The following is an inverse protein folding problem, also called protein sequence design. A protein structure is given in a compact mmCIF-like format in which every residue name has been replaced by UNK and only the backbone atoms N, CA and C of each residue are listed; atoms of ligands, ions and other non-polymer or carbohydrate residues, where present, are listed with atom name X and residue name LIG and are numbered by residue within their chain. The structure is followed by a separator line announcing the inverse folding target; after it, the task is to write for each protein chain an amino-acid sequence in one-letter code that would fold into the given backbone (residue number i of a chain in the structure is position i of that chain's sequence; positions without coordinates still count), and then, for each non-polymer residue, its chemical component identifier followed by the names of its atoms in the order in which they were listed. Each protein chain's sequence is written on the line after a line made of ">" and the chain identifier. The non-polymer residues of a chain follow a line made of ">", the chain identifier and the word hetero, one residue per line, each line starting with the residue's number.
data_IF_080996573518
#
_entry.id   IF_080996573518
#
_cell.length_a   1.000
_cell.length_b   1.000
_cell.length_c   1.000
_cell.angle_alpha   90.00
_cell.angle_beta   90.00
_cell.angle_gamma   90.00
#
_symmetry.space_group_name_H-M   'P 1'
#
loop_
_entity.id
_entity.type
_entity.pdbx_description
1 polymer ?
#
# COMPACT_ATOMS: atom_id res chain seq x y z
N UNK A 1 -3.81 -2.77 13.90
CA UNK A 1 -3.52 -3.05 12.90
C UNK A 1 -2.41 -2.25 11.83
N UNK A 2 -1.75 -2.62 11.14
CA UNK A 2 -0.84 -2.20 10.07
C UNK A 2 -0.85 -2.73 8.66
N UNK A 3 -1.04 -1.37 8.33
CA UNK A 3 -1.03 -1.59 6.88
C UNK A 3 0.26 -0.95 5.78
N UNK A 4 0.92 -1.04 4.86
CA UNK A 4 1.44 -0.33 3.87
C UNK A 4 0.72 0.60 3.42
N UNK A 5 1.07 2.05 3.16
CA UNK A 5 0.86 2.54 1.91
C UNK A 5 1.82 2.55 0.89
N UNK A 6 1.49 2.57 -0.67
CA UNK A 6 2.08 2.49 -1.58
C UNK A 6 2.06 3.74 -2.39
N UNK A 7 0.75 4.61 -2.12
CA UNK A 7 0.48 5.72 -2.55
C UNK A 7 -0.73 6.34 -1.80
N UNK A 8 -0.73 8.16 -1.79
CA UNK A 8 -1.54 8.56 -1.13
C UNK A 8 -1.51 9.94 -2.18
N UNK A 9 -2.89 11.21 -1.54
CA UNK A 9 -3.36 11.81 -2.41
C UNK A 9 -3.50 11.37 -3.67
N UNK A 10 -4.56 10.48 -3.71
CA UNK A 10 -4.50 10.33 -5.57
C UNK A 10 -6.29 9.84 -5.89
N UNK A 11 -6.91 10.14 -6.92
CA UNK A 11 -8.33 10.15 -6.76
C UNK A 11 -8.34 8.56 -6.96
N UNK A 12 -9.58 8.43 -6.85
CA UNK A 12 -10.35 6.62 -6.36
C UNK A 12 -10.22 5.91 -7.52
N UNK A 13 -10.03 7.07 -9.15
CA UNK A 13 -10.18 6.13 -10.26
C UNK A 13 -8.48 5.61 -10.38
N UNK A 14 -7.69 6.43 -10.30
CA UNK A 14 -6.22 6.40 -10.28
C UNK A 14 -5.62 5.55 -9.07
N UNK A 15 -6.29 4.85 -8.02
CA UNK A 15 -5.93 4.16 -6.88
C UNK A 15 -6.26 2.81 -7.79
N UNK A 16 -7.50 2.92 -8.15
CA UNK A 16 -8.22 1.46 -8.63
C UNK A 16 -7.89 1.07 -9.90
N UNK A 17 -7.01 1.73 -10.86
CA UNK A 17 -6.02 1.41 -11.97
C UNK A 17 -4.63 0.71 -11.25
N UNK A 18 -4.43 1.60 -10.30
CA UNK A 18 -2.62 1.05 -9.81
C UNK A 18 -2.96 0.21 -9.08
N UNK A 19 -4.04 -0.77 -8.26
CA UNK A 19 -4.24 -1.71 -7.80
C UNK A 19 -4.29 -3.08 -8.58
N UNK A 20 -5.16 -2.76 -9.70
CA UNK A 20 -5.37 -3.42 -10.51
C UNK A 20 -4.34 -3.61 -11.45
N UNK A 21 -3.22 -2.68 -11.62
CA UNK A 21 -2.30 -3.14 -12.63
C UNK A 21 -1.05 -3.90 -11.38
N UNK A 22 -1.03 -3.69 -10.02
CA UNK A 22 -0.60 -3.93 -8.64
C UNK A 22 -0.67 -5.68 -9.02
N UNK A 23 -2.07 -6.20 -8.86
CA UNK A 23 -2.16 -7.26 -8.48
C UNK A 23 -2.01 -8.19 -10.05
N UNK A 24 -2.06 -7.48 -11.12
CA UNK A 24 -1.48 -7.87 -12.19
C UNK A 24 -0.05 -8.45 -12.26
N UNK A 25 0.85 -7.68 -11.66
CA UNK A 25 2.15 -7.95 -11.51
C UNK A 25 2.47 -8.89 -10.26
N UNK A 26 1.50 -9.48 -9.45
CA UNK A 26 1.88 -10.38 -8.34
C UNK A 26 1.45 -9.66 -7.10
N UNK A 27 1.25 -8.80 -6.76
CA UNK A 27 0.47 -8.02 -5.89
C UNK A 27 -0.38 -8.06 -5.13
N UNK A 28 -0.68 -9.00 -4.94
CA UNK A 28 -2.11 -9.30 -5.01
C UNK A 28 -3.22 -8.97 -3.45
N UNK A 29 -2.11 -8.28 -2.52
CA UNK A 29 -2.88 -7.84 -1.48
C UNK A 29 -2.44 -6.16 -1.58
N UNK A 30 -2.31 -5.75 -2.84
CA UNK A 30 -2.93 -4.14 -3.01
C UNK A 30 -4.09 -4.07 -3.04
N UNK A 31 -4.60 -2.96 -2.52
CA UNK A 31 -6.16 -2.44 -2.08
C UNK A 31 -6.38 -1.22 -1.98
N UNK A 32 -7.38 -0.77 -2.59
CA UNK A 32 -7.80 0.77 -2.18
C UNK A 32 -8.07 0.61 -0.70
N UNK A 33 -7.83 1.81 0.02
CA UNK A 33 -8.11 2.47 1.10
C UNK A 33 -8.72 3.75 0.94
N UNK A 34 -9.91 3.79 1.63
CA UNK A 34 -10.95 5.11 1.48
C UNK A 34 -11.17 5.40 2.87
N UNK A 35 -11.00 6.88 3.44
CA UNK A 35 -11.38 6.97 4.44
C UNK A 35 -11.90 8.59 4.49
N UNK A 36 -12.64 9.14 4.55
CA UNK A 36 -13.63 10.54 4.37
C UNK A 36 -13.03 10.67 2.86
N UNK A 37 -12.51 11.66 2.90
CA UNK A 37 -12.18 12.22 1.38
C UNK A 37 -10.73 11.74 0.99
N UNK A 38 -10.47 11.07 2.10
CA UNK A 38 -8.63 10.34 1.45
C UNK A 38 -8.60 9.30 0.85
N UNK A 39 -7.71 9.10 -0.41
CA UNK A 39 -7.56 7.42 -0.82
C UNK A 39 -6.35 7.16 -0.98
N UNK A 40 -5.90 6.17 -0.65
CA UNK A 40 -4.74 5.44 -0.88
C UNK A 40 -5.00 4.57 -1.40
N UNK A 41 -3.76 3.86 -1.87
CA UNK A 41 -3.63 2.64 -2.11
C UNK A 41 -2.30 1.95 -0.92
N UNK A 42 -2.96 0.69 -0.08
CA UNK A 42 -2.11 0.14 0.48
C UNK A 42 -1.92 -1.58 0.00
N UNK A 43 -1.21 -1.88 1.16
CA UNK A 43 -0.46 -3.56 0.76
C UNK A 43 -0.64 -3.99 1.61
N UNK A 44 -1.19 -4.90 2.23
CA UNK A 44 -1.17 -6.47 3.41
C UNK A 44 -1.66 -5.69 4.22
N UNK A 45 -2.35 -6.59 5.12
CA UNK A 45 -2.51 -6.52 6.49
C UNK A 45 -1.62 -7.11 7.46
N UNK A 46 -1.37 -6.19 8.70
CA UNK A 46 -0.30 -7.09 9.40
C UNK A 46 -0.48 -6.68 11.04
N UNK A 47 -0.59 -7.75 12.03
CA UNK A 47 -0.76 -7.76 13.51
C UNK A 47 0.49 -6.67 14.15
N UNK A 48 1.75 -6.80 13.53
CA UNK A 48 2.68 -5.79 15.06
C UNK A 48 3.60 -5.12 13.37
N UNK A 49 3.95 -4.20 14.27
CA UNK A 49 4.42 -3.06 13.60
C UNK A 49 5.98 -3.62 12.90
N UNK A 50 6.37 -4.92 13.66
CA UNK A 50 7.82 -5.15 13.07
C UNK A 50 7.58 -5.47 11.93
N UNK A 51 6.38 -6.74 11.80
CA UNK A 51 6.22 -7.75 10.31
C UNK A 51 6.09 -6.62 9.49
N UNK A 52 4.98 -5.08 9.70
CA UNK A 52 4.59 -4.41 8.95
C UNK A 52 6.33 -3.72 7.90
N UNK A 53 7.25 -3.66 8.97
CA UNK A 53 8.39 -3.25 8.42
C UNK A 53 9.25 -3.87 8.32
N UNK A 54 9.25 -5.15 8.52
CA UNK A 54 9.98 -6.44 7.45
C UNK A 54 9.63 -6.20 6.16
N UNK A 55 8.10 -6.32 5.93
CA UNK A 55 7.46 -5.89 4.87
C UNK A 55 8.06 -5.05 4.04
N UNK A 56 8.12 -3.85 4.47
CA UNK A 56 8.20 -2.57 3.58
C UNK A 56 9.99 -2.75 3.54
N UNK A 57 10.85 -3.07 3.98
CA UNK A 57 12.03 -3.21 3.88
C UNK A 57 12.29 -3.94 2.42
N UNK A 58 11.35 -4.82 2.35
CA UNK A 58 11.41 -5.74 1.18
C UNK A 58 11.04 -4.86 -0.19
N UNK A 59 10.10 -4.51 0.22
CA UNK A 59 8.75 -3.76 -0.64
C UNK A 59 9.75 -2.31 -1.34
N UNK A 60 10.66 -1.21 -0.34
CA UNK A 60 11.38 -0.45 -0.79
C UNK A 60 12.42 -0.53 -1.83
N UNK A 61 12.68 -1.90 -1.90
CA UNK A 61 13.93 -2.15 -2.75
C UNK A 61 13.57 -1.94 -4.37
N UNK A 62 12.36 -1.90 -4.82
CA UNK A 62 11.50 -1.58 -5.66
C UNK A 62 11.59 0.16 -5.77
N UNK A 63 12.51 0.67 -6.67
CA UNK A 63 12.16 2.18 -7.18
C UNK A 63 10.53 2.78 -6.64
N UNK A 64 10.10 1.65 -7.61
CA UNK A 64 8.34 2.37 -7.17
C UNK A 64 7.54 2.62 -5.97
N UNK A 65 8.42 1.54 -4.80
CA UNK A 65 8.00 1.94 -3.68
C UNK A 65 8.46 2.17 -2.95
N UNK A 66 9.48 3.09 -3.35
CA UNK A 66 11.09 3.92 -2.53
C UNK A 66 10.31 4.93 -1.25
N UNK A 67 8.68 4.85 -1.70
CA UNK A 67 8.45 6.43 -0.41
C UNK A 67 7.27 5.47 0.59
N UNK A 68 7.34 4.06 0.00
CA UNK A 68 6.18 3.42 0.81
C UNK A 68 6.29 3.31 2.34
N UNK A 69 5.23 3.85 3.49
CA UNK A 69 5.40 3.61 5.14
C UNK A 69 4.07 2.66 5.37
N UNK A 70 4.72 2.52 6.70
CA UNK A 70 3.42 1.84 7.46
C UNK A 70 2.72 2.74 7.74
N UNK A 71 1.41 2.45 7.87
CA UNK A 71 0.30 3.06 8.54
C UNK A 71 -0.29 2.40 9.52
N UNK A 72 -0.93 2.64 10.82
CA UNK A 72 -1.46 2.45 11.90
C UNK A 72 -3.27 2.90 11.43
N UNK A 73 -3.77 1.15 11.19
CA UNK A 73 -5.34 1.49 10.78
C UNK A 73 -6.05 1.43 11.48
#
# INVERSE_FOLDING_TARGET
>A
RYTIVLASAITQANAEQFVAQLQSEGYREAAVYKRGRMVRVVYGAYTSEQEAQAQLRKLRQSEAFADAWVMDK
#
